data_IF_203274170005
#
_entry.id   IF_203274170005
#
_cell.length_a   1.000
_cell.length_b   1.000
_cell.length_c   1.000
_cell.angle_alpha   90.00
_cell.angle_beta   90.00
_cell.angle_gamma   90.00
#
_symmetry.space_group_name_H-M   'P 1'
#
loop_
_entity.id
_entity.type
_entity.pdbx_description
1 polymer ?
#
# COMPACT_ATOMS: atom_id res chain seq x y z
N UNK A 1 18.18 12.26 -20.92
CA UNK A 1 16.62 12.62 -20.74
C UNK A 1 17.01 12.58 -19.52
N UNK A 2 15.47 13.71 -19.79
CA UNK A 2 15.55 14.34 -18.15
C UNK A 2 14.85 13.42 -17.14
N UNK A 3 15.59 13.00 -15.47
CA UNK A 3 14.96 12.09 -14.98
C UNK A 3 13.48 12.09 -14.92
N UNK A 4 12.51 11.05 -15.24
CA UNK A 4 11.46 10.97 -15.21
C UNK A 4 11.12 11.99 -13.40
N UNK A 5 9.84 12.44 -13.60
CA UNK A 5 9.20 12.93 -12.86
C UNK A 5 8.63 12.17 -11.40
N UNK A 6 9.42 12.24 -10.04
CA UNK A 6 8.84 11.71 -8.95
C UNK A 6 8.48 12.21 -7.93
N UNK A 7 7.86 12.04 -7.06
CA UNK A 7 7.41 12.12 -5.63
C UNK A 7 8.23 11.35 -4.66
N UNK A 8 8.85 11.91 -4.03
CA UNK A 8 9.05 11.45 -2.00
C UNK A 8 8.18 11.20 -1.64
N UNK A 9 8.12 9.89 -0.73
CA UNK A 9 7.19 9.55 0.36
C UNK A 9 7.75 8.40 1.39
N UNK A 10 7.44 8.22 2.38
CA UNK A 10 6.89 7.40 3.51
C UNK A 10 5.95 6.25 3.61
N UNK A 11 6.42 4.99 4.07
CA UNK A 11 5.18 4.53 4.80
C UNK A 11 5.76 4.02 6.05
N UNK A 12 4.16 4.03 7.51
CA UNK A 12 4.54 3.98 8.73
C UNK A 12 4.00 2.98 9.62
N UNK A 13 4.14 2.29 10.36
CA UNK A 13 3.16 1.60 11.20
C UNK A 13 4.07 2.01 12.28
N UNK A 14 3.06 1.01 13.30
CA UNK A 14 3.60 1.14 14.84
C UNK A 14 4.89 1.14 15.41
N UNK A 15 5.74 0.10 14.35
CA UNK A 15 7.11 -0.10 14.87
C UNK A 15 8.22 1.70 14.59
N UNK A 16 7.59 2.56 14.51
CA UNK A 16 8.23 4.04 14.25
C UNK A 16 7.15 4.97 15.32
N UNK A 17 6.02 4.27 15.97
CA UNK A 17 5.18 4.66 16.96
C UNK A 17 5.16 6.70 16.55
N UNK A 18 5.39 7.65 17.43
CA UNK A 18 5.09 8.76 16.79
C UNK A 18 6.24 9.33 15.37
N UNK A 19 5.54 10.33 15.00
CA UNK A 19 6.48 10.51 13.24
C UNK A 19 6.26 11.90 13.75
N UNK A 20 7.85 12.80 13.86
CA UNK A 20 8.29 14.04 13.68
C UNK A 20 7.99 13.83 11.91
N UNK A 21 6.44 14.80 12.14
CA UNK A 21 6.03 15.04 10.11
C UNK A 21 6.80 16.21 9.79
N UNK A 22 7.33 17.58 10.60
CA UNK A 22 7.60 18.41 9.91
C UNK A 22 8.62 18.27 9.64
N UNK A 23 9.65 17.24 10.69
CA UNK A 23 10.94 16.84 9.39
C UNK A 23 11.40 16.04 8.49
N UNK A 24 10.07 15.26 8.33
CA UNK A 24 9.59 14.25 7.31
C UNK A 24 9.61 15.27 6.00
N UNK A 25 8.38 16.35 5.92
CA UNK A 25 8.37 17.35 5.34
C UNK A 25 9.60 18.02 4.49
N UNK A 26 10.12 18.56 6.10
CA UNK A 26 11.37 19.18 5.43
C UNK A 26 12.34 18.68 4.75
N UNK A 27 12.50 17.46 5.05
CA UNK A 27 13.16 15.89 4.33
C UNK A 27 12.88 15.94 2.64
N UNK A 28 11.91 16.61 2.24
CA UNK A 28 11.08 16.82 0.69
C UNK A 28 10.03 15.32 0.47
N UNK A 29 9.92 15.05 1.86
CA UNK A 29 8.59 13.67 1.61
C UNK A 29 7.21 14.51 1.21
N UNK A 30 6.46 14.34 0.22
CA UNK A 30 5.28 14.97 0.16
C UNK A 30 3.91 13.91 0.00
N UNK A 31 4.00 12.42 0.34
CA UNK A 31 3.27 11.57 0.67
C UNK A 31 3.83 10.36 1.68
N UNK A 32 2.21 10.59 2.37
CA UNK A 32 2.49 9.27 3.05
C UNK A 32 1.59 7.95 3.63
N UNK A 33 2.00 6.30 3.66
CA UNK A 33 1.02 5.49 3.77
C UNK A 33 1.40 5.38 5.81
N UNK A 34 0.32 4.97 5.96
CA UNK A 34 0.12 4.42 7.54
C UNK A 34 -0.78 3.34 7.90
N UNK A 35 -0.25 2.21 8.40
CA UNK A 35 -0.60 1.07 8.78
C UNK A 35 -1.85 1.02 9.42
N UNK A 36 -3.02 1.11 8.81
CA UNK A 36 -4.61 1.28 9.64
C UNK A 36 -4.67 0.33 10.43
N UNK A 37 -4.10 -1.00 9.74
CA UNK A 37 -4.99 -2.72 10.56
C UNK A 37 -4.23 -3.78 9.87
N UNK A 38 -4.61 -4.85 10.37
CA UNK A 38 -3.85 -6.06 10.19
C UNK A 38 -4.77 -7.20 10.48
N UNK A 39 -4.89 -7.97 9.81
CA UNK A 39 -6.22 -8.94 9.40
C UNK A 39 -7.28 -8.35 9.99
N UNK A 40 -8.06 -9.04 10.61
CA UNK A 40 -9.62 -8.30 11.49
C UNK A 40 -9.64 -8.30 12.58
N UNK A 41 -8.37 -8.15 13.60
CA UNK A 41 -7.81 -8.36 14.85
C UNK A 41 -7.19 -6.65 14.95
N UNK A 42 -6.38 -6.48 14.43
CA UNK A 42 -5.51 -5.13 14.73
C UNK A 42 -5.70 -3.93 14.19
N UNK A 43 -5.93 -3.15 14.86
CA UNK A 43 -6.40 -1.65 14.82
C UNK A 43 -4.01 -1.16 15.28
N UNK A 44 -3.94 -0.38 14.46
CA UNK A 44 -2.50 0.24 14.89
C UNK A 44 -2.99 1.44 15.61
N UNK A 45 -2.73 1.58 17.11
CA UNK A 45 -2.32 2.72 18.09
C UNK A 45 -1.94 3.92 17.87
N UNK A 46 -1.08 3.59 16.51
CA UNK A 46 -0.62 5.17 16.79
C UNK A 46 -1.00 6.03 15.26
N UNK A 47 -2.20 5.15 14.53
CA UNK A 47 -2.69 5.38 13.17
C UNK A 47 -3.32 6.83 13.35
N UNK A 48 -4.08 7.66 14.25
CA UNK A 48 -4.75 8.64 14.39
C UNK A 48 -3.38 9.73 14.35
N UNK A 49 -2.05 9.54 14.80
CA UNK A 49 -1.13 10.63 15.18
C UNK A 49 -0.64 10.65 13.91
N UNK A 50 -0.13 9.31 13.08
CA UNK A 50 0.21 9.27 11.71
C UNK A 50 -0.40 9.56 10.66
N UNK A 51 -1.68 9.49 10.41
CA UNK A 51 -2.61 9.57 9.15
C UNK A 51 -2.89 11.40 9.26
N UNK A 52 -3.30 11.89 10.56
CA UNK A 52 -3.76 13.05 10.54
C UNK A 52 -2.41 13.88 11.04
N UNK A 53 -0.98 13.28 11.23
CA UNK A 53 0.04 14.77 11.39
C UNK A 53 0.55 14.72 10.21
N UNK A 54 0.71 13.54 8.99
CA UNK A 54 0.97 13.64 8.06
C UNK A 54 0.10 14.96 7.35
N UNK A 55 -0.89 14.87 7.37
CA UNK A 55 -2.35 15.35 6.47
C UNK A 55 -2.07 16.79 7.07
N UNK A 56 -1.81 17.16 8.11
CA UNK A 56 -1.47 18.57 8.71
C UNK A 56 0.11 19.25 8.36
N UNK A 57 1.05 18.68 8.24
CA UNK A 57 1.78 19.34 7.78
C UNK A 57 1.92 19.63 5.87
N UNK A 58 0.81 18.90 5.06
CA UNK A 58 0.52 19.59 3.97
C UNK A 58 0.62 18.25 2.84
N UNK A 59 1.19 16.87 3.55
CA UNK A 59 1.04 15.57 2.58
C UNK A 59 0.11 15.56 1.86
N UNK A 60 0.16 14.48 1.30
CA UNK A 60 -0.66 13.52 0.42
C UNK A 60 -0.82 12.37 0.99
N UNK A 61 -1.97 11.84 2.25
CA UNK A 61 -1.92 10.91 2.72
C UNK A 61 -2.55 9.39 2.67
N UNK A 62 -2.11 8.05 2.33
CA UNK A 62 -2.72 6.90 2.02
C UNK A 62 -3.17 6.03 3.95
N UNK A 63 -3.47 5.05 3.54
CA UNK A 63 -3.92 3.88 4.49
C UNK A 63 -3.15 2.52 3.99
N UNK A 64 -2.99 1.55 4.66
CA UNK A 64 -2.84 0.35 4.33
C UNK A 64 -3.21 -0.45 5.62
N UNK A 65 -3.54 -1.95 4.65
CA UNK A 65 -3.74 -2.73 5.65
C UNK A 65 -3.30 -4.41 5.75
N UNK A 66 -2.06 -4.46 6.13
CA UNK A 66 -1.66 -5.56 6.31
C UNK A 66 -2.64 -7.03 6.08
N UNK A 67 -2.29 -8.26 4.99
CA UNK A 67 -3.12 -9.03 5.33
C UNK A 67 -2.85 -10.10 6.11
N UNK A 68 -3.74 -10.94 6.30
CA UNK A 68 -3.64 -12.15 6.59
C UNK A 68 -4.52 -13.07 6.38
N UNK A 69 -4.42 -13.88 4.87
CA UNK A 69 -5.73 -14.76 4.27
C UNK A 69 -6.03 -15.57 4.89
N UNK A 70 -5.14 -16.66 5.63
CA UNK A 70 -5.58 -17.69 6.54
C UNK A 70 -6.31 -17.55 7.76
N UNK A 71 -6.46 -16.30 8.16
CA UNK A 71 -7.33 -16.00 9.33
C UNK A 71 -8.84 -15.51 9.05
N UNK A 72 -9.25 -14.57 8.09
CA UNK A 72 -10.79 -14.82 7.61
C UNK A 72 -10.39 -14.07 5.85
N UNK A 73 -11.64 -13.85 5.67
CA UNK A 73 -12.25 -13.96 3.88
C UNK A 73 -11.42 -12.40 3.78
N UNK A 74 -11.40 -12.04 2.68
CA UNK A 74 -10.71 -10.87 1.99
C UNK A 74 -11.87 -9.85 2.12
N UNK A 75 -13.02 -10.18 2.27
CA UNK A 75 -14.14 -9.28 2.00
C UNK A 75 -14.13 -8.61 3.91
N UNK A 76 -14.05 -9.78 4.91
CA UNK A 76 -13.87 -9.60 6.12
C UNK A 76 -12.83 -8.62 6.67
N UNK A 77 -11.59 -8.96 6.24
CA UNK A 77 -10.50 -7.85 6.07
C UNK A 77 -10.54 -6.46 5.59
N UNK A 78 -11.61 -6.63 4.20
CA UNK A 78 -11.51 -5.08 3.41
C UNK A 78 -12.16 -4.24 4.65
N UNK A 79 -13.19 -4.84 4.87
CA UNK A 79 -14.71 -4.10 5.34
C UNK A 79 -14.10 -3.86 6.70
N UNK A 80 -13.32 -4.53 7.36
CA UNK A 80 -12.30 -4.56 8.60
C UNK A 80 -11.59 -3.16 8.90
N UNK A 81 -10.50 -2.85 7.30
CA UNK A 81 -9.90 -1.78 7.08
C UNK A 81 -10.56 -0.51 7.17
N UNK A 82 -11.78 -0.67 5.96
CA UNK A 82 -12.43 0.69 5.43
C UNK A 82 -13.30 1.16 6.63
N UNK A 83 -13.41 0.50 7.97
CA UNK A 83 -14.24 0.52 8.89
C UNK A 83 -13.13 1.49 9.81
N UNK A 84 -11.81 1.08 9.95
CA UNK A 84 -10.74 1.73 10.72
C UNK A 84 -9.67 2.45 10.27
N UNK A 85 -9.70 3.51 8.91
CA UNK A 85 -9.01 3.74 8.61
C UNK A 85 -8.75 3.84 7.01
N UNK A 86 -9.27 3.18 6.39
CA UNK A 86 -9.19 2.50 4.71
C UNK A 86 -10.13 3.47 4.22
N UNK A 87 -10.93 4.06 4.56
CA UNK A 87 -12.02 4.51 3.75
C UNK A 87 -11.30 5.92 2.94
N UNK A 88 -12.14 6.26 2.00
CA UNK A 88 -11.55 6.80 1.25
C UNK A 88 -12.50 8.72 0.89
N UNK A 89 -12.09 9.54 0.61
CA UNK A 89 -12.37 10.85 0.09
C UNK A 89 -12.07 11.28 -0.89
N UNK A 90 -12.80 12.33 -1.44
CA UNK A 90 -12.53 13.03 -2.98
C UNK A 90 -11.81 14.75 -2.59
N UNK A 91 -10.84 14.40 -1.30
CA UNK A 91 -10.35 16.29 -0.70
C UNK A 91 -8.82 16.26 -1.68
N UNK A 92 -8.64 15.39 -2.64
CA UNK A 92 -7.20 15.70 -3.10
C UNK A 92 -5.94 15.65 -2.40
N UNK A 93 -6.37 14.93 -1.13
CA UNK A 93 -4.78 14.44 -0.25
C UNK A 93 -5.11 12.96 0.17
N UNK A 94 -6.38 12.29 -0.01
CA UNK A 94 -6.67 11.38 0.42
C UNK A 94 -6.01 9.77 -0.48
N UNK A 95 -5.56 8.99 -0.50
CA UNK A 95 -4.87 8.19 -1.16
C UNK A 95 -5.97 6.98 -0.96
N UNK A 96 -6.40 6.39 -2.23
CA UNK A 96 -6.83 4.88 -1.64
C UNK A 96 -6.35 3.84 -0.83
N UNK A 97 -6.98 3.39 -0.11
CA UNK A 97 -6.10 2.36 0.94
C UNK A 97 -5.37 1.36 0.36
N UNK A 98 -4.37 0.97 0.46
CA UNK A 98 -3.51 0.00 -0.24
C UNK A 98 -3.70 -1.41 0.41
N UNK A 99 -3.73 -2.63 -0.13
CA UNK A 99 -3.27 -3.64 0.26
C UNK A 99 -2.08 -4.35 0.14
N UNK A 100 -1.19 -4.30 1.47
CA UNK A 100 0.02 -4.93 1.84
C UNK A 100 -0.08 -6.22 1.91
N UNK A 101 -0.27 -7.26 0.89
CA UNK A 101 -0.28 -9.04 0.92
C UNK A 101 1.13 -9.30 0.61
N UNK A 102 2.19 -10.07 1.34
CA UNK A 102 3.32 -10.25 1.10
C UNK A 102 3.94 -11.37 2.17
N UNK A 103 4.54 -11.82 2.69
CA UNK A 103 5.68 -12.59 3.43
C UNK A 103 4.90 -13.09 4.83
N UNK A 104 4.32 -14.19 5.16
CA UNK A 104 3.96 -14.54 6.27
C UNK A 104 4.94 -14.36 7.09
N UNK A 105 4.55 -13.44 7.98
CA UNK A 105 5.78 -12.99 9.25
C UNK A 105 5.33 -14.42 10.90
N UNK A 106 3.99 -14.60 10.33
CA UNK A 106 3.49 -15.96 11.69
C UNK A 106 3.79 -17.48 11.27
N UNK A 107 4.32 -17.73 9.76
CA UNK A 107 4.17 -19.13 9.84
C UNK A 107 4.70 -19.45 7.97
N UNK A 108 4.16 -20.10 7.57
CA UNK A 108 3.95 -20.67 6.09
C UNK A 108 3.80 -19.43 5.21
N UNK A 109 4.86 -19.48 4.49
CA UNK A 109 5.63 -18.21 3.73
C UNK A 109 3.69 -17.41 2.73
N UNK A 110 3.25 -18.24 2.24
CA UNK A 110 2.34 -18.19 1.35
C UNK A 110 0.24 -18.50 2.17
N UNK A 111 0.61 -17.88 3.58
CA UNK A 111 -0.42 -18.27 5.00
C UNK A 111 -0.98 -19.84 4.73
N UNK A 112 -0.45 -20.63 4.05
CA UNK A 112 -0.67 -22.01 3.65
C UNK A 112 -1.76 -22.51 2.51
N UNK A 113 -1.98 -21.29 1.78
CA UNK A 113 -2.89 -21.07 0.91
C UNK A 113 -2.15 -21.38 -0.16
N UNK A 114 -2.79 -22.52 -1.29
CA UNK A 114 -2.65 -22.37 -3.24
C UNK A 114 -2.51 -21.07 -3.44
N UNK A 115 -2.00 -21.50 -4.64
CA UNK A 115 -2.10 -20.31 -5.78
C UNK A 115 -3.31 -19.73 -6.17
N UNK A 116 -4.19 -20.44 -6.51
CA UNK A 116 -5.62 -20.18 -7.12
C UNK A 116 -6.44 -19.59 -5.78
N UNK A 117 -6.21 -20.51 -4.58
CA UNK A 117 -6.98 -19.95 -3.25
C UNK A 117 -6.36 -18.01 -3.07
N UNK A 118 -5.38 -18.29 -3.01
CA UNK A 118 -4.26 -16.52 -2.87
C UNK A 118 -5.19 -15.94 -3.72
N UNK A 119 -5.23 -15.79 -4.64
CA UNK A 119 -5.51 -15.14 -6.30
C UNK A 119 -6.76 -15.13 -5.88
N UNK A 120 -7.69 -15.79 -5.61
CA UNK A 120 -9.10 -15.78 -5.39
C UNK A 120 -9.73 -14.70 -4.03
N UNK A 121 -8.75 -14.75 -3.17
CA UNK A 121 -8.53 -14.03 -1.81
C UNK A 121 -8.29 -12.10 -1.76
N UNK A 122 -7.05 -12.28 -2.90
CA UNK A 122 -6.97 -11.06 -2.87
C UNK A 122 -8.30 -10.56 -3.73
N UNK A 123 -8.45 -10.92 -4.96
CA UNK A 123 -9.72 -10.53 -5.63
C UNK A 123 -11.42 -10.24 -4.37
N UNK A 124 -11.20 -10.72 -3.70
CA UNK A 124 -12.35 -10.65 -2.72
C UNK A 124 -12.14 -9.44 -1.60
N UNK A 125 -10.94 -9.17 -1.80
CA UNK A 125 -10.76 -7.69 -0.74
C UNK A 125 -11.06 -6.66 -1.63
N UNK A 126 -10.21 -6.73 -2.86
CA UNK A 126 -9.99 -5.96 -3.74
C UNK A 126 -11.70 -5.12 -4.55
N UNK A 127 -12.46 -6.33 -4.54
CA UNK A 127 -14.33 -5.93 -5.05
C UNK A 127 -14.58 -5.61 -4.03
N UNK A 128 -14.16 -6.18 -2.30
CA UNK A 128 -15.16 -5.53 -1.48
C UNK A 128 -14.55 -4.14 -1.10
N UNK A 129 -13.48 -3.87 -1.35
CA UNK A 129 -12.77 -2.57 -0.76
C UNK A 129 -13.33 -1.09 -1.90
N UNK A 130 -13.14 -1.75 -3.26
CA UNK A 130 -13.39 -0.83 -4.38
C UNK A 130 -15.33 -1.03 -4.58
N UNK A 131 -16.24 -1.83 -3.46
CA UNK A 131 -17.56 -1.66 -3.84
C UNK A 131 -17.85 -0.25 -2.54
N UNK A 132 -17.05 -0.54 -1.28
CA UNK A 132 -17.11 0.49 -0.56
C UNK A 132 -16.43 1.50 -0.16
N UNK A 133 -15.75 2.01 -1.00
CA UNK A 133 -14.84 3.27 -1.84
C UNK A 133 -14.96 3.94 -2.88
N UNK A 134 -15.68 2.98 -4.06
CA UNK A 134 -15.32 3.77 -5.61
C UNK A 134 -13.59 3.12 -5.86
N UNK A 135 -12.62 3.13 -5.12
CA UNK A 135 -11.21 3.12 -5.66
C UNK A 135 -10.78 1.76 -5.97
N UNK A 136 -9.91 1.06 -6.75
CA UNK A 136 -9.33 0.46 -6.87
C UNK A 136 -7.98 1.03 -6.20
N UNK A 137 -7.88 -0.68 -4.96
CA UNK A 137 -6.89 -0.50 -4.34
C UNK A 137 -5.32 -0.17 -4.79
N UNK A 138 -4.60 0.14 -4.59
CA UNK A 138 -2.88 -0.17 -4.46
C UNK A 138 -2.42 -1.44 -3.78
N UNK A 139 -1.57 -2.08 -4.80
CA UNK A 139 -0.95 -3.65 -4.18
C UNK A 139 0.08 -3.69 -3.40
N UNK A 140 0.43 -3.51 -2.59
CA UNK A 140 1.74 -3.80 -1.95
C UNK A 140 2.15 -5.07 -1.94
N UNK A 141 3.64 -5.53 -2.79
CA UNK A 141 3.91 -7.00 -2.85
C UNK A 141 5.79 -7.25 -3.08
N UNK A 142 6.77 -7.90 -3.18
CA UNK A 142 7.52 -7.88 -3.73
C UNK A 142 7.37 -9.20 -5.22
N UNK A 143 8.25 -8.92 -6.25
CA UNK A 143 7.88 -10.31 -7.02
C UNK A 143 8.09 -11.42 -6.54
N UNK A 144 8.97 -11.60 -5.94
CA UNK A 144 9.13 -13.37 -5.14
C UNK A 144 8.25 -13.48 -4.33
N UNK A 145 7.53 -12.79 -3.89
CA UNK A 145 6.43 -13.52 -3.36
C UNK A 145 4.92 -13.63 -3.88
N UNK A 146 4.74 -12.92 -4.63
CA UNK A 146 3.63 -12.84 -5.83
C UNK A 146 4.07 -13.54 -6.71
N UNK A 147 5.58 -13.71 -7.01
CA UNK A 147 5.77 -15.13 -8.22
C UNK A 147 5.14 -16.86 -7.36
N UNK A 148 5.85 -16.63 -5.94
CA UNK A 148 5.54 -18.24 -5.50
C UNK A 148 3.90 -18.24 -5.14
N UNK A 149 3.52 -17.23 -4.48
CA UNK A 149 2.21 -17.11 -3.57
C UNK A 149 0.74 -16.91 -4.71
N UNK A 150 0.99 -16.74 -5.83
CA UNK A 150 -0.25 -16.11 -6.78
C UNK A 150 0.26 -16.97 -8.22
N UNK A 151 1.44 -17.71 -8.18
CA UNK A 151 1.77 -17.98 -9.80
C UNK A 151 2.08 -17.07 -10.59
N UNK A 152 2.46 -16.26 -10.34
CA UNK A 152 2.93 -14.83 -11.15
C UNK A 152 1.43 -14.33 -11.73
N UNK A 153 0.14 -14.34 -10.89
CA UNK A 153 -0.61 -13.92 -11.55
C UNK A 153 -0.94 -12.72 -11.83
N UNK A 154 -1.58 -12.40 -13.43
CA UNK A 154 -2.01 -11.32 -14.12
C UNK A 154 -3.35 -10.26 -13.95
N UNK A 155 -3.71 -11.01 -13.06
CA UNK A 155 -5.28 -10.60 -13.05
C UNK A 155 -5.64 -9.44 -12.65
N UNK A 156 -4.89 -8.35 -11.87
CA UNK A 156 -5.03 -7.25 -11.23
C UNK A 156 -4.08 -6.55 -12.43
N UNK A 157 -3.06 -6.71 -12.80
CA UNK A 157 -2.32 -5.28 -13.55
C UNK A 157 -3.21 -4.29 -14.61
N UNK A 158 -4.20 -5.09 -14.67
CA UNK A 158 -4.82 -3.68 -16.03
C UNK A 158 -5.49 -2.56 -14.92
N UNK A 159 -5.81 -2.96 -13.67
CA UNK A 159 -7.16 -2.15 -12.69
C UNK A 159 -6.19 -1.91 -11.18
N UNK A 160 -5.80 -2.40 -10.64
CA UNK A 160 -4.54 -2.23 -9.58
C UNK A 160 -3.36 -1.74 -9.71
N UNK A 161 -3.28 -0.33 -9.15
CA UNK A 161 -1.95 0.27 -9.35
C UNK A 161 -1.00 -0.97 -8.45
N UNK A 162 0.65 -0.47 -8.49
CA UNK A 162 1.37 -1.47 -7.91
C UNK A 162 2.16 -0.61 -7.21
N UNK A 163 2.19 -1.03 -6.03
CA UNK A 163 3.55 -0.40 -5.22
C UNK A 163 4.64 -1.56 -4.82
N UNK A 164 5.32 -1.69 -5.57
CA UNK A 164 6.17 -2.72 -5.33
C UNK A 164 7.74 -2.27 -4.48
N UNK A 165 7.70 -3.22 -3.52
CA UNK A 165 9.37 -3.45 -2.36
C UNK A 165 10.12 -3.87 -3.51
N UNK A 166 11.09 -3.38 -3.48
CA UNK A 166 12.58 -3.96 -4.18
C UNK A 166 13.58 -2.49 -3.51
N UNK A 167 14.47 -3.40 -2.98
CA UNK A 167 15.79 -2.34 -1.71
C UNK A 167 16.86 -2.39 -2.74
N UNK A 168 17.04 -1.19 -3.88
CA UNK A 168 17.85 -1.47 -5.06
C UNK A 168 17.97 -0.35 -5.98
N UNK A 169 18.67 0.50 -6.72
CA UNK A 169 18.96 1.29 -7.57
C UNK A 169 17.42 1.43 -8.47
N UNK A 170 16.68 0.22 -8.41
CA UNK A 170 15.89 0.22 -10.31
C UNK A 170 14.92 -1.06 -9.31
N UNK A 171 13.24 -0.57 -9.52
CA UNK A 171 12.38 -1.28 -9.57
C UNK A 171 12.82 -2.67 -9.76
N UNK A 172 13.33 -2.98 -10.81
CA UNK A 172 13.56 -3.91 -11.82
C UNK A 172 12.75 -4.46 -12.40
N UNK A 173 11.95 -6.19 -12.74
CA UNK A 173 11.32 -7.12 -12.83
C UNK A 173 9.78 -6.60 -12.15
N UNK A 174 9.13 -6.08 -12.84
CA UNK A 174 7.37 -5.96 -11.93
C UNK A 174 7.32 -7.60 -12.10
N UNK A 175 6.29 -7.98 -10.87
CA UNK A 175 5.43 -9.27 -10.96
C UNK A 175 3.80 -8.76 -12.07
N UNK A 176 3.54 -10.16 -12.26
CA UNK A 176 2.03 -9.97 -12.42
C UNK A 176 2.00 -8.97 -13.84
N UNK A 177 2.85 -9.07 -14.69
CA UNK A 177 2.45 -8.18 -15.83
C UNK A 177 2.32 -7.16 -15.66
N UNK A 178 2.64 -6.54 -14.68
CA UNK A 178 2.34 -4.91 -14.50
C UNK A 178 3.34 -4.34 -15.40
N UNK A 179 2.90 -3.24 -16.41
CA UNK A 179 3.94 -2.48 -17.04
C UNK A 179 4.61 -1.15 -16.50
N UNK A 180 4.52 -1.01 -15.36
CA UNK A 180 4.89 0.21 -14.70
C UNK A 180 4.34 -0.27 -13.08
N UNK A 181 5.56 0.43 -12.40
CA UNK A 181 5.03 0.46 -10.46
C UNK A 181 4.26 1.86 -10.79
N UNK A 182 3.24 1.64 -9.75
CA UNK A 182 2.62 3.50 -8.88
C UNK A 182 3.45 4.06 -8.24
N UNK A 183 3.88 3.17 -7.06
CA UNK A 183 4.94 3.39 -5.92
C UNK A 183 6.09 2.10 -6.02
N UNK A 184 7.26 2.80 -5.46
CA UNK A 184 8.46 1.84 -5.09
C UNK A 184 8.84 2.31 -4.24
N UNK A 185 9.04 1.29 -3.08
CA UNK A 185 9.52 1.05 -2.12
C UNK A 185 11.06 1.03 -2.26
N UNK A 186 12.41 1.80 -1.18
CA UNK A 186 13.28 1.70 -1.99
C UNK A 186 14.22 1.71 -1.12
N UNK A 187 14.04 1.27 -0.04
CA UNK A 187 14.59 1.64 0.89
C UNK A 187 13.71 1.16 2.30
N UNK A 188 14.63 0.61 3.33
CA UNK A 188 13.84 0.67 4.74
C UNK A 188 14.70 1.42 5.87
N UNK A 189 15.59 1.61 5.13
CA UNK A 189 16.46 2.71 6.39
C UNK A 189 16.62 4.14 5.95
N UNK A 190 16.37 5.17 7.26
CA UNK A 190 16.17 4.69 8.67
C UNK A 190 14.77 4.13 8.65
N UNK A 191 13.60 4.44 7.94
CA UNK A 191 12.17 4.18 7.85
C UNK A 191 12.12 3.88 6.38
N UNK A 192 11.23 3.14 5.95
CA UNK A 192 10.66 3.14 4.77
C UNK A 192 10.65 4.15 3.66
N UNK A 193 11.46 4.14 2.82
CA UNK A 193 11.71 5.16 1.71
C UNK A 193 10.58 4.73 0.50
N UNK A 194 9.77 5.58 -0.18
CA UNK A 194 8.74 5.49 -1.43
C UNK A 194 9.23 6.43 -2.17
N UNK A 195 9.18 6.04 -3.60
CA UNK A 195 8.78 6.93 -5.12
C UNK A 195 7.72 6.78 -5.54
N UNK A 196 6.64 7.83 -5.88
CA UNK A 196 5.56 7.92 -6.76
C UNK A 196 6.41 7.58 -8.52
N UNK A 197 6.02 7.08 -9.17
CA UNK A 197 6.18 7.26 -10.69
C UNK A 197 5.22 8.33 -10.91
N UNK A 198 5.63 9.30 -10.90
CA UNK A 198 4.71 10.76 -11.31
C UNK A 198 5.04 12.09 -11.19
N UNK A 199 5.01 13.48 -11.33
CA UNK A 199 4.96 14.60 -11.17
C UNK A 199 4.09 14.90 -9.66
N UNK A 200 4.04 15.31 -9.20
CA UNK A 200 2.92 16.00 -7.91
C UNK A 200 1.53 16.37 -8.38
N UNK A 201 0.99 16.63 -9.78
CA UNK A 201 0.00 16.93 -10.47
C UNK A 201 -0.43 15.44 -10.28
N UNK A 202 0.39 14.47 -10.81
CA UNK A 202 -0.03 13.01 -11.28
C UNK A 202 -0.72 12.06 -9.73
N UNK A 203 0.36 12.59 -8.53
CA UNK A 203 0.02 12.31 -7.82
C UNK A 203 -1.44 12.54 -6.76
N UNK A 204 -2.05 14.02 -7.04
CA UNK A 204 -2.97 14.78 -6.81
C UNK A 204 -4.39 13.70 -7.53
N UNK A 205 -3.87 13.75 -8.83
CA UNK A 205 -4.92 12.83 -9.95
C UNK A 205 -5.23 11.26 -9.04
N UNK A 206 -4.27 10.90 -8.43
CA UNK A 206 -4.28 9.73 -7.68
C UNK A 206 -4.99 9.50 -6.40
N UNK A 207 -4.79 10.90 -5.83
CA UNK A 207 -6.13 10.85 -4.51
C UNK A 207 -7.11 11.07 -4.99
N UNK A 208 -7.47 11.96 -5.87
CA UNK A 208 -8.71 12.40 -6.89
C UNK A 208 -9.71 11.13 -7.27
N UNK A 209 -8.65 10.22 -7.32
CA UNK A 209 -9.85 9.53 -8.40
C UNK A 209 -9.50 9.93 -9.45
#
# INVERSE_FOLDING_TARGET
MAPAASVEGIDVSSHQGNVDWAAQWNAGKRFAYSKATEGNYYSNPYFAQQYNGSYNVGMIRGAYHFATPNDSSGANQANYFVDRGGAWSRDGRTLPGALDIEYNPYGATCYGLGQASMVNWIRDWLNTYKSRTGRDAPIYTNLDWWTRCTGNSSAFSSTNPLWVARYASAPGTLPGGWGYNTIWQYSSTPIDQDRFNGDQTRLVALANG
#
